data_IF_521281444272
#
_entry.id   IF_521281444272
#
_cell.length_a   1.000
_cell.length_b   1.000
_cell.length_c   1.000
_cell.angle_alpha   90.00
_cell.angle_beta   90.00
_cell.angle_gamma   90.00
#
_symmetry.space_group_name_H-M   'P 1'
#
loop_
_entity.id
_entity.type
_entity.pdbx_description
1 polymer ?
#
# COMPACT_ATOMS: atom_id res chain seq x y z
N UNK A 1 -13.49 -4.01 11.70
CA UNK A 1 -13.20 -3.43 12.79
C UNK A 1 -11.96 -3.12 12.87
N UNK A 2 -10.77 -3.57 12.48
CA UNK A 2 -9.24 -3.33 12.11
C UNK A 2 -9.03 -2.36 10.96
N UNK A 3 -9.95 -2.05 9.69
CA UNK A 3 -9.96 -1.41 9.13
C UNK A 3 -9.84 -0.04 9.28
N UNK A 4 -10.52 0.75 10.14
CA UNK A 4 -10.42 1.92 10.47
C UNK A 4 -9.67 2.56 11.02
N UNK A 5 -8.80 1.40 11.80
CA UNK A 5 -7.98 1.75 12.75
C UNK A 5 -6.67 2.08 11.86
N UNK A 6 -6.44 0.96 10.98
CA UNK A 6 -5.02 1.02 10.19
C UNK A 6 -5.46 2.56 9.10
N UNK A 7 -6.29 2.97 8.52
CA UNK A 7 -6.85 4.18 7.81
C UNK A 7 -6.40 5.41 8.69
N UNK A 8 -6.60 5.18 10.13
CA UNK A 8 -6.49 6.13 10.81
C UNK A 8 -4.92 6.16 10.63
N UNK A 9 -4.35 5.32 11.07
CA UNK A 9 -2.73 5.49 11.06
C UNK A 9 -1.91 5.69 9.77
N UNK A 10 -2.59 5.05 8.75
CA UNK A 10 -1.86 5.80 7.01
C UNK A 10 -2.00 7.64 6.96
N UNK A 11 -3.49 7.94 7.30
CA UNK A 11 -3.82 9.14 7.78
C UNK A 11 -2.70 10.24 8.25
N UNK A 12 -2.84 9.40 9.44
CA UNK A 12 -1.91 10.25 9.89
C UNK A 12 -0.40 10.66 9.93
N UNK A 13 0.02 9.22 9.22
CA UNK A 13 1.28 9.67 8.72
C UNK A 13 1.70 9.41 7.40
N UNK A 14 0.62 10.27 6.50
CA UNK A 14 0.60 11.04 5.03
C UNK A 14 0.28 12.65 5.71
N UNK A 15 -0.06 12.71 6.48
CA UNK A 15 -0.20 14.71 7.00
C UNK A 15 -0.82 15.34 6.25
N UNK A 16 -0.33 16.41 5.67
CA UNK A 16 -0.42 17.20 4.99
C UNK A 16 -0.99 16.54 3.07
N UNK A 17 -0.07 15.85 3.10
CA UNK A 17 -0.10 15.16 2.23
C UNK A 17 -1.19 14.71 1.41
N UNK A 18 -2.25 14.03 2.53
CA UNK A 18 -3.35 13.34 2.49
C UNK A 18 -4.58 14.48 2.03
N UNK A 19 -5.07 14.21 1.34
CA UNK A 19 -6.93 15.27 0.98
C UNK A 19 -7.96 14.44 1.66
N UNK A 20 -8.44 15.13 2.77
CA UNK A 20 -9.83 14.65 3.34
C UNK A 20 -10.90 14.21 2.47
N UNK A 21 -10.69 14.49 1.03
CA UNK A 21 -11.99 13.41 -0.20
C UNK A 21 -11.24 12.55 -0.53
N UNK A 22 -9.71 11.92 -0.18
CA UNK A 22 -9.44 10.99 -0.86
C UNK A 22 -9.51 9.38 -0.14
N UNK A 23 -10.49 9.86 1.01
CA UNK A 23 -10.80 8.53 1.77
C UNK A 23 -10.82 7.44 1.18
N UNK A 24 -12.20 7.23 -0.10
CA UNK A 24 -12.53 6.28 -0.43
C UNK A 24 -11.15 5.63 -1.32
N UNK A 25 -10.61 6.50 -2.22
CA UNK A 25 -9.52 6.15 -3.06
C UNK A 25 -8.47 5.23 -2.11
N UNK A 26 -8.05 5.86 -1.16
CA UNK A 26 -7.28 5.32 0.09
C UNK A 26 -7.39 3.51 0.57
N UNK A 27 -8.31 3.68 1.03
CA UNK A 27 -8.93 2.30 1.48
C UNK A 27 -9.10 1.42 0.16
N UNK A 28 -9.18 1.78 -0.78
CA UNK A 28 -9.55 0.75 -2.03
C UNK A 28 -7.78 0.33 -2.57
N UNK A 29 -6.90 1.39 -1.98
CA UNK A 29 -5.26 1.23 -2.38
C UNK A 29 -5.10 0.14 -0.83
N UNK A 30 -5.58 0.37 0.19
CA UNK A 30 -5.39 -0.17 1.11
C UNK A 30 -5.80 -2.11 0.99
N UNK A 31 -7.12 -2.08 0.95
CA UNK A 31 -7.16 -3.11 0.52
C UNK A 31 -6.95 -4.46 -0.65
N UNK A 32 -6.68 -3.82 -2.02
CA UNK A 32 -5.45 -4.03 -2.76
C UNK A 32 -4.45 -4.92 -2.40
N UNK A 33 -3.61 -3.83 -1.47
CA UNK A 33 -1.97 -4.09 -1.13
C UNK A 33 -2.30 -4.79 -0.01
N UNK A 34 -3.20 -4.64 0.59
CA UNK A 34 -3.52 -5.93 1.76
C UNK A 34 -3.56 -7.47 1.44
N UNK A 35 -4.76 -7.76 0.01
CA UNK A 35 -5.04 -8.76 -0.45
C UNK A 35 -3.48 -9.08 -1.78
N UNK A 36 -2.97 -8.40 -1.95
CA UNK A 36 -1.38 -8.86 -2.49
C UNK A 36 -0.48 -9.08 -1.54
N UNK A 37 -0.20 -8.78 -0.51
CA UNK A 37 0.24 -8.80 0.73
C UNK A 37 0.25 -10.05 1.52
N UNK A 38 -1.26 -10.70 1.72
CA UNK A 38 -1.85 -11.02 1.96
C UNK A 38 -1.33 -12.78 1.34
N UNK A 39 -1.58 -13.19 -0.12
CA UNK A 39 -1.03 -13.65 -1.20
C UNK A 39 0.51 -13.58 -1.06
N UNK A 40 1.14 -13.50 -1.03
CA UNK A 40 2.66 -13.63 -1.32
C UNK A 40 3.01 -13.97 0.00
N UNK A 41 2.73 -13.33 1.48
CA UNK A 41 3.40 -14.23 2.54
C UNK A 41 2.34 -15.30 3.02
N UNK A 42 1.56 -15.67 2.03
CA UNK A 42 0.50 -16.86 2.64
C UNK A 42 -0.14 -16.74 4.30
N UNK A 43 -0.78 -15.06 4.30
CA UNK A 43 -0.95 -15.16 6.20
C UNK A 43 -2.84 -14.50 5.73
N UNK A 44 -3.44 -14.38 6.51
CA UNK A 44 -4.38 -13.77 6.57
C UNK A 44 -4.01 -12.15 6.68
N UNK A 45 -5.13 -10.86 5.84
CA UNK A 45 -4.51 -9.94 5.28
C UNK A 45 -4.83 -8.86 6.66
N UNK A 46 -5.53 -9.65 7.51
CA UNK A 46 -5.43 -8.76 8.70
C UNK A 46 -4.24 -8.89 10.09
N UNK A 47 -3.36 -9.77 9.17
CA UNK A 47 -2.34 -10.12 10.03
C UNK A 47 -1.22 -8.66 10.35
N UNK A 48 -1.17 -9.12 11.84
CA UNK A 48 -0.67 -7.39 12.48
C UNK A 48 0.89 -7.31 11.84
N UNK A 49 1.55 -8.62 11.58
CA UNK A 49 3.39 -8.25 11.35
C UNK A 49 3.15 -8.26 9.90
N UNK A 50 2.44 -8.33 8.90
CA UNK A 50 2.05 -7.52 7.60
C UNK A 50 2.02 -6.19 7.30
N UNK A 51 0.86 -5.76 8.42
CA UNK A 51 0.78 -4.06 8.41
C UNK A 51 1.86 -3.06 8.54
N UNK A 52 3.23 -3.10 8.63
CA UNK A 52 4.27 -2.15 8.76
C UNK A 52 4.34 -2.16 7.03
N UNK A 53 4.71 -3.48 6.14
CA UNK A 53 4.77 -3.16 4.99
C UNK A 53 3.59 -2.92 3.97
N UNK A 54 2.30 -3.32 4.43
CA UNK A 54 1.23 -2.92 3.49
C UNK A 54 1.11 -1.55 4.02
N UNK A 55 1.28 -1.06 5.04
CA UNK A 55 0.95 0.73 5.43
C UNK A 55 2.63 1.89 4.27
N UNK A 56 3.64 1.12 4.79
CA UNK A 56 4.50 1.70 3.66
C UNK A 56 4.13 1.38 2.04
N UNK A 57 4.00 0.49 1.48
CA UNK A 57 3.49 0.01 0.61
C UNK A 57 2.48 0.85 -0.04
N UNK A 58 1.06 0.87 0.63
CA UNK A 58 0.16 2.04 0.43
C UNK A 58 0.41 3.72 0.38
N UNK A 59 0.78 4.03 1.58
CA UNK A 59 1.62 5.29 1.48
C UNK A 59 2.14 5.65 -0.01
N UNK A 60 3.41 4.97 -0.37
CA UNK A 60 4.09 5.52 -1.86
C UNK A 60 2.77 5.26 -3.13
N UNK A 61 2.12 4.34 -3.01
CA UNK A 61 0.92 4.08 -4.12
C UNK A 61 0.05 5.71 -4.39
N UNK A 62 -0.70 6.11 -3.01
CA UNK A 62 -1.51 7.01 -2.78
C UNK A 62 -0.34 8.34 -3.01
N UNK A 63 1.13 8.46 -3.00
CA UNK A 63 1.44 9.69 -3.33
C UNK A 63 2.21 9.07 -4.50
N UNK A 64 2.35 8.58 -5.03
CA UNK A 64 2.88 8.36 -6.62
C UNK A 64 1.30 9.12 -7.71
N UNK A 65 0.17 7.99 -7.03
CA UNK A 65 -1.25 8.90 -7.33
C UNK A 65 -1.44 10.12 -7.21
N UNK A 66 -0.74 11.26 -6.21
CA UNK A 66 -1.00 12.57 -5.98
C UNK A 66 0.20 13.50 -7.07
N UNK A 67 1.18 12.70 -7.22
CA UNK A 67 1.94 13.43 -7.41
C UNK A 67 2.24 13.50 -9.36
N UNK A 68 1.08 12.52 -9.88
CA UNK A 68 1.44 12.41 -10.99
C UNK A 68 0.15 12.87 -11.95
N UNK A 69 -0.58 13.89 -10.62
CA UNK A 69 -1.83 15.00 -11.19
C UNK A 69 -1.03 15.94 -11.26
N UNK A 70 0.02 16.56 -10.92
CA UNK A 70 0.92 17.70 -11.10
C UNK A 70 1.99 17.43 -12.66
N UNK A 71 2.26 16.51 -12.77
CA UNK A 71 3.17 16.19 -14.01
C UNK A 71 2.38 15.28 -15.05
N UNK A 72 1.78 16.34 -16.04
CA UNK A 72 1.07 16.07 -17.33
C UNK A 72 2.30 14.96 -18.07
N UNK A 73 2.49 13.94 -18.15
CA UNK A 73 2.61 13.15 -19.00
C UNK A 73 2.67 11.13 -18.40
N UNK A 74 2.09 10.26 -19.59
CA UNK A 74 2.72 9.18 -19.28
C UNK A 74 1.88 7.99 -18.98
N UNK A 75 1.04 7.57 -19.55
CA UNK A 75 -0.10 6.50 -19.04
C UNK A 75 0.78 5.13 -19.00
N UNK A 76 2.18 5.05 -19.34
CA UNK A 76 2.86 4.01 -19.08
C UNK A 76 3.87 3.99 -18.04
N UNK A 77 3.33 5.23 -17.16
CA UNK A 77 4.50 5.33 -16.20
C UNK A 77 3.86 5.11 -14.92
N UNK A 78 2.22 4.98 -15.05
CA UNK A 78 1.54 4.64 -13.35
C UNK A 78 1.80 3.10 -13.45
N UNK A 79 1.71 2.30 -14.37
CA UNK A 79 2.09 1.00 -14.51
C UNK A 79 3.47 0.54 -13.83
N UNK A 80 4.35 1.01 -13.99
CA UNK A 80 5.46 0.91 -13.46
C UNK A 80 5.96 1.18 -11.86
N UNK A 81 5.51 2.27 -11.73
CA UNK A 81 5.36 3.27 -10.08
C UNK A 81 4.68 1.66 -9.66
N UNK A 82 3.47 1.56 -9.82
CA UNK A 82 2.71 0.37 -9.21
C UNK A 82 3.47 -0.74 -8.96
N UNK A 83 4.03 -1.12 -9.87
CA UNK A 83 4.91 -2.79 -9.88
C UNK A 83 6.07 -2.84 -9.10
N UNK A 84 6.98 -1.46 -9.59
CA UNK A 84 7.96 -1.16 -8.19
C UNK A 84 7.72 -1.37 -6.76
N UNK A 85 6.53 -0.94 -6.41
CA UNK A 85 6.03 -0.80 -4.78
C UNK A 85 5.72 -2.14 -4.45
N UNK A 86 5.00 -3.12 -5.66
CA UNK A 86 4.72 -3.94 -5.22
C UNK A 86 5.55 -5.31 -5.13
N UNK A 87 7.13 -5.10 -6.19
CA UNK A 87 8.38 -5.91 -5.81
C UNK A 87 8.59 -5.64 -4.54
N UNK A 88 9.10 -4.44 -4.40
CA UNK A 88 9.85 -4.01 -2.98
C UNK A 88 8.70 -4.41 -2.03
N UNK A 89 7.49 -4.22 -1.60
CA UNK A 89 6.21 -4.95 -0.89
C UNK A 89 6.82 -6.61 -0.55
N UNK A 90 6.71 -7.35 -1.95
CA UNK A 90 7.04 -8.45 -2.23
C UNK A 90 8.30 -8.88 -1.31
N UNK A 91 9.76 -8.26 -1.86
CA UNK A 91 10.82 -8.40 -1.19
C UNK A 91 11.27 -8.02 0.05
N UNK A 92 10.55 -6.86 0.54
CA UNK A 92 10.71 -6.85 2.31
C UNK A 92 9.44 -8.19 2.84
N UNK A 93 8.78 -8.76 2.16
CA UNK A 93 7.51 -9.46 3.19
C UNK A 93 8.79 -10.71 3.06
N UNK A 94 9.47 -11.47 2.17
CA UNK A 94 10.37 -12.40 1.88
C UNK A 94 11.38 -12.48 2.49
N UNK A 95 12.62 -10.98 2.43
CA UNK A 95 13.45 -11.34 2.87
C UNK A 95 13.56 -11.14 5.13
N UNK A 96 11.86 -10.37 5.37
CA UNK A 96 11.79 -10.46 6.38
C UNK A 96 11.13 -12.14 7.19
N UNK A 97 11.62 -12.64 6.61
CA UNK A 97 10.86 -14.08 6.42
C UNK A 97 9.36 -14.42 7.00
N UNK A 98 8.88 -13.10 6.41
CA UNK A 98 7.05 -13.52 6.96
C UNK A 98 6.47 -14.57 5.98
N UNK A 99 6.98 -14.87 4.80
CA UNK A 99 6.63 -15.65 3.98
C UNK A 99 6.40 -16.40 4.31
N UNK A 100 5.40 -18.04 4.32
CA UNK A 100 5.27 -19.03 4.45
C UNK A 100 5.18 -19.99 3.78
N UNK A 101 6.39 -20.20 3.19
CA UNK A 101 6.08 -21.89 2.44
C UNK A 101 5.45 -22.93 2.78
N UNK A 102 4.07 -23.43 2.26
CA UNK A 102 3.79 -24.28 2.47
C UNK A 102 4.14 -25.86 1.53
#
# INVERSE_FOLDING_TARGET
MTDNNNISKIISDLGSNYRSKDKEVLNEILEEVSSIASDISNRPKDDEKLFPYIKKAVKAEYLARGTEGLTSRNEGSMSSSFEDIIDKLRNNIIKSGLRRIK
#
